data_IF_588235272034
#
_entry.id   IF_588235272034
#
_cell.length_a   1.000
_cell.length_b   1.000
_cell.length_c   1.000
_cell.angle_alpha   90.00
_cell.angle_beta   90.00
_cell.angle_gamma   90.00
#
_symmetry.space_group_name_H-M   'P 1'
#
loop_
_entity.id
_entity.type
_entity.pdbx_description
1 polymer ?
#
# COMPACT_ATOMS: atom_id res chain seq x y z
N UNK A 1 -7.11 15.69 5.80
CA UNK A 1 -6.51 14.78 6.36
C UNK A 1 -6.24 13.96 7.52
N UNK A 2 -5.93 15.21 8.56
CA UNK A 2 -6.46 14.89 10.03
C UNK A 2 -8.11 14.34 10.26
N UNK A 3 -8.82 14.83 9.71
CA UNK A 3 -10.59 14.47 9.59
C UNK A 3 -10.49 13.27 9.10
N UNK A 4 -10.06 12.56 7.91
CA UNK A 4 -9.93 11.61 7.56
C UNK A 4 -9.99 10.23 8.31
N UNK A 5 -8.25 10.23 8.70
CA UNK A 5 -7.89 9.46 10.09
C UNK A 5 -8.62 9.19 10.57
N UNK A 6 -9.21 10.24 11.30
CA UNK A 6 -10.02 10.40 12.31
C UNK A 6 -11.43 9.63 12.18
N UNK A 7 -11.65 9.86 11.11
CA UNK A 7 -13.19 9.07 10.51
C UNK A 7 -12.86 7.86 10.78
N UNK A 8 -11.50 7.14 9.93
CA UNK A 8 -11.36 6.42 10.05
C UNK A 8 -11.07 5.44 11.45
N UNK A 9 -10.47 5.82 12.08
CA UNK A 9 -9.95 5.67 13.22
C UNK A 9 -11.43 5.16 14.31
N UNK A 10 -12.39 5.81 14.51
CA UNK A 10 -13.83 5.92 15.13
C UNK A 10 -14.45 4.64 14.21
N UNK A 11 -14.28 4.60 13.31
CA UNK A 11 -15.06 3.58 12.24
C UNK A 11 -14.49 2.33 12.38
N UNK A 12 -13.33 2.74 13.63
CA UNK A 12 -12.59 1.09 13.86
C UNK A 12 -11.58 -0.04 12.61
N UNK A 13 -11.51 1.46 11.59
CA UNK A 13 -11.15 0.44 10.66
C UNK A 13 -9.13 0.80 10.53
N UNK A 14 -8.23 -0.32 10.04
CA UNK A 14 -7.21 -0.09 10.10
C UNK A 14 -6.71 0.05 8.84
N UNK A 15 -5.60 0.76 9.00
CA UNK A 15 -5.32 1.33 7.63
C UNK A 15 -3.60 0.56 7.39
N UNK A 16 -3.70 -0.15 6.23
CA UNK A 16 -2.24 -1.14 6.28
C UNK A 16 -1.72 -0.13 5.61
N UNK A 17 -1.72 0.40 4.59
CA UNK A 17 -0.86 1.30 3.61
C UNK A 17 -1.44 2.46 3.25
N UNK A 18 -0.34 3.77 3.87
CA UNK A 18 -1.12 5.21 3.65
C UNK A 18 -0.13 5.83 2.57
N UNK A 19 -0.31 6.57 1.57
CA UNK A 19 0.44 7.08 0.63
C UNK A 19 0.13 8.58 0.63
N UNK A 20 0.49 9.75 0.45
CA UNK A 20 -0.01 11.22 0.02
C UNK A 20 1.08 11.81 -0.65
N UNK A 21 0.73 12.68 -1.85
CA UNK A 21 0.98 13.60 -2.67
C UNK A 21 0.69 15.03 -2.15
N UNK A 22 1.85 15.61 -1.46
CA UNK A 22 1.96 17.10 -1.71
C UNK A 22 1.82 17.68 -2.38
N UNK A 23 1.98 17.75 -3.62
CA UNK A 23 1.73 18.13 -5.13
C UNK A 23 0.33 18.39 -5.41
N UNK A 24 -0.14 17.33 -5.06
CA UNK A 24 -1.65 17.55 -5.49
C UNK A 24 -2.98 16.92 -4.79
N UNK A 25 -2.00 17.51 -3.82
CA UNK A 25 -3.18 17.47 -2.04
C UNK A 25 -3.84 15.91 -2.31
N UNK A 26 -3.81 14.80 -2.56
CA UNK A 26 -4.20 13.43 -3.09
C UNK A 26 -3.34 12.94 -2.04
N UNK A 27 -4.30 12.02 -1.14
CA UNK A 27 -3.61 10.68 -0.43
C UNK A 27 -4.51 9.29 -0.51
N UNK A 28 -4.21 8.15 -0.73
CA UNK A 28 -4.78 6.99 -0.89
C UNK A 28 -4.17 6.42 0.15
N UNK A 29 -4.71 4.95 0.78
CA UNK A 29 -4.98 4.60 1.81
C UNK A 29 -5.05 3.27 1.53
N UNK A 30 -4.77 1.91 1.54
CA UNK A 30 -5.28 0.84 1.55
C UNK A 30 -5.84 -0.16 3.06
N UNK A 31 -7.20 -0.47 2.67
CA UNK A 31 -7.63 -1.28 4.04
C UNK A 31 -7.50 -2.99 3.62
N UNK A 32 -8.90 -3.31 4.63
CA UNK A 32 -8.88 -4.67 4.54
C UNK A 32 -10.44 -4.57 3.66
N UNK A 33 -10.66 -5.78 2.91
CA UNK A 33 -11.45 -5.52 1.56
C UNK A 33 -12.84 -5.58 2.39
N UNK A 34 -12.92 -5.96 3.61
CA UNK A 34 -14.41 -6.41 4.53
C UNK A 34 -14.32 -4.75 5.24
N UNK A 35 -13.42 -3.82 5.76
CA UNK A 35 -13.73 -2.69 6.15
C UNK A 35 -14.04 -1.51 5.35
N UNK A 36 -14.15 -1.70 3.75
CA UNK A 36 -14.74 -1.26 2.90
C UNK A 36 -16.02 0.18 2.77
N UNK A 37 -16.98 -0.51 3.02
CA UNK A 37 -18.42 0.12 3.19
C UNK A 37 -18.44 0.70 4.23
N UNK A 38 -17.95 -0.11 5.65
CA UNK A 38 -17.78 1.16 6.66
C UNK A 38 -17.06 2.35 6.58
N UNK A 39 -16.08 1.92 6.14
CA UNK A 39 -14.83 3.74 5.77
C UNK A 39 -15.56 4.00 4.56
N UNK A 40 -16.33 3.95 3.89
CA UNK A 40 -16.59 4.62 3.04
C UNK A 40 -18.44 5.37 3.82
N UNK A 41 -18.65 4.59 4.63
CA UNK A 41 -19.74 5.87 5.10
C UNK A 41 -19.01 6.73 6.42
N UNK A 42 -18.04 5.54 7.40
CA UNK A 42 -17.34 6.97 7.74
C UNK A 42 -16.84 8.39 7.39
N UNK A 43 -16.55 7.86 6.27
CA UNK A 43 -15.84 9.17 5.18
C UNK A 43 -17.49 9.98 4.86
N UNK A 44 -17.75 9.31 4.16
CA UNK A 44 -19.56 10.27 3.33
C UNK A 44 -20.15 11.19 4.72
N UNK A 45 -20.30 10.37 6.03
CA UNK A 45 -20.52 11.63 6.73
C UNK A 45 -19.87 12.17 7.37
N UNK A 46 -18.33 11.92 7.79
CA UNK A 46 -17.50 12.90 8.38
C UNK A 46 -16.89 14.39 7.24
N UNK A 47 -16.81 13.49 5.43
CA UNK A 47 -16.87 14.92 4.94
C UNK A 47 -17.59 15.47 4.07
N UNK A 48 -18.94 15.29 4.33
CA UNK A 48 -20.19 15.57 3.76
C UNK A 48 -20.11 17.08 2.93
N UNK A 49 -19.69 17.73 4.04
CA UNK A 49 -19.74 18.92 3.61
C UNK A 49 -18.28 19.15 2.16
N UNK A 50 -17.01 18.97 2.74
CA UNK A 50 -16.05 18.58 1.71
C UNK A 50 -16.51 18.41 0.21
N UNK A 51 -17.32 17.11 0.66
CA UNK A 51 -17.94 16.65 -0.62
C UNK A 51 -18.74 17.54 -1.85
N UNK A 52 -19.88 18.12 -0.24
CA UNK A 52 -21.22 18.61 -0.93
C UNK A 52 -20.50 20.03 -2.02
N UNK A 53 -19.70 20.94 -1.62
CA UNK A 53 -19.16 21.80 -2.18
C UNK A 53 -17.72 21.87 -3.06
N UNK A 54 -17.30 20.36 -3.31
CA UNK A 54 -16.74 19.90 -4.31
C UNK A 54 -15.19 20.34 -4.03
N UNK A 55 -15.05 20.45 -2.78
CA UNK A 55 -13.39 20.83 -1.54
C UNK A 55 -12.75 19.27 -1.96
N UNK A 56 -13.34 18.23 -1.97
CA UNK A 56 -12.86 16.86 -2.43
C UNK A 56 -13.63 16.01 -3.58
N UNK A 57 -12.77 15.55 -4.34
CA UNK A 57 -13.07 14.95 -5.25
C UNK A 57 -13.80 13.41 -4.98
N UNK A 58 -14.89 12.54 -4.93
CA UNK A 58 -15.60 11.75 -4.90
C UNK A 58 -14.27 10.54 -4.71
N UNK A 59 -15.14 9.82 -3.25
CA UNK A 59 -14.08 8.86 -2.96
C UNK A 59 -13.90 7.71 -4.16
N UNK A 60 -12.63 7.63 -4.08
CA UNK A 60 -12.34 6.36 -5.78
C UNK A 60 -12.22 4.63 -4.63
N UNK A 61 -12.99 3.76 -4.76
CA UNK A 61 -12.46 2.68 -4.39
C UNK A 61 -11.93 1.48 -5.89
N UNK A 62 -10.75 0.85 -5.49
CA UNK A 62 -10.27 -0.11 -6.08
C UNK A 62 -9.75 -1.27 -5.39
N UNK A 63 -11.19 -2.44 -5.89
CA UNK A 63 -10.97 -4.18 -4.84
C UNK A 63 -9.47 -4.86 -5.76
N UNK A 64 -9.52 -4.07 -6.91
CA UNK A 64 -8.67 -5.13 -7.79
C UNK A 64 -6.90 -4.81 -7.58
N UNK A 65 -7.24 -4.82 -5.90
CA UNK A 65 -5.33 -5.13 -5.34
C UNK A 65 -4.85 -5.68 -4.71
N UNK A 66 -3.75 -6.13 -4.27
CA UNK A 66 -2.88 -6.75 -3.41
C UNK A 66 -1.67 -6.16 -2.59
N UNK A 67 -1.50 -6.10 -2.01
CA UNK A 67 -0.14 -5.88 -1.14
C UNK A 67 0.52 -7.00 -0.87
N UNK A 68 1.77 -6.31 -1.38
CA UNK A 68 3.15 -7.51 -1.55
C UNK A 68 3.85 -6.70 -0.14
N UNK A 69 4.34 -7.47 1.02
CA UNK A 69 5.52 -7.06 1.90
C UNK A 69 6.53 -7.72 2.01
N UNK A 70 7.32 -6.97 1.35
CA UNK A 70 8.80 -7.40 1.87
C UNK A 70 9.55 -7.00 2.76
N UNK A 71 9.24 -7.80 3.95
CA UNK A 71 10.28 -7.80 5.47
C UNK A 71 11.59 -8.71 5.54
N UNK A 72 12.41 -7.73 6.56
CA UNK A 72 13.64 -8.57 6.60
C UNK A 72 14.54 -7.35 7.86
N UNK A 73 15.73 -7.79 8.84
CA UNK A 73 16.53 -7.32 8.89
C UNK A 73 17.40 -6.76 8.10
N UNK A 74 18.10 -7.79 7.02
CA UNK A 74 18.40 -7.82 5.87
C UNK A 74 18.68 -6.46 5.26
N UNK A 75 17.25 -6.07 5.14
CA UNK A 75 17.21 -4.87 4.33
C UNK A 75 18.19 -3.57 4.97
N UNK A 76 18.62 -3.47 6.37
CA UNK A 76 18.89 -2.11 6.76
C UNK A 76 20.47 -2.09 6.05
N UNK A 77 20.76 -1.84 5.94
CA UNK A 77 22.21 -1.26 5.61
C UNK A 77 22.50 -1.90 4.01
N UNK A 78 21.81 -2.36 3.45
CA UNK A 78 21.73 -3.17 2.52
C UNK A 78 21.66 -2.48 0.98
N UNK A 79 22.64 -1.61 0.37
CA UNK A 79 22.00 -0.55 -0.93
C UNK A 79 21.47 -1.15 -2.10
N UNK A 80 20.79 -0.73 -2.57
CA UNK A 80 20.48 -1.32 -3.88
C UNK A 80 18.94 -2.65 -4.04
N UNK A 81 18.82 -3.12 -2.63
CA UNK A 81 17.76 -4.27 -2.34
C UNK A 81 16.32 -3.53 -3.32
N UNK A 82 16.01 -2.40 -2.48
CA UNK A 82 14.63 -1.81 -3.12
C UNK A 82 14.55 -2.10 -4.98
N UNK A 83 15.70 -1.45 -5.27
CA UNK A 83 15.92 -1.35 -6.79
C UNK A 83 16.18 -2.92 -7.26
N UNK A 84 16.35 -3.84 -6.72
CA UNK A 84 15.90 -5.02 -6.93
C UNK A 84 15.04 -5.69 -6.95
N UNK A 85 14.29 -5.11 -6.19
CA UNK A 85 12.79 -6.27 -5.54
C UNK A 85 11.87 -5.47 -6.81
N UNK A 86 11.83 -3.90 -6.91
CA UNK A 86 11.01 -3.38 -7.71
C UNK A 86 11.71 -3.91 -9.22
N UNK A 87 12.70 -3.60 -9.44
CA UNK A 87 13.27 -4.79 -10.86
C UNK A 87 12.65 -6.31 -11.27
N UNK A 88 13.10 -6.95 -10.03
CA UNK A 88 12.07 -8.10 -10.01
C UNK A 88 10.33 -8.14 -10.94
N UNK A 89 9.65 -7.40 -9.64
CA UNK A 89 8.62 -7.12 -10.07
C UNK A 89 8.56 -6.74 -11.72
N UNK A 90 9.02 -5.54 -11.91
CA UNK A 90 8.89 -5.31 -13.23
C UNK A 90 9.21 -5.96 -14.89
N UNK A 91 10.59 -6.64 -14.40
CA UNK A 91 10.60 -8.11 -15.25
C UNK A 91 9.38 -8.96 -15.54
N UNK A 92 8.10 -9.11 -14.49
CA UNK A 92 6.89 -9.74 -14.65
C UNK A 92 5.79 -8.62 -15.35
N UNK A 93 6.37 -7.83 -15.53
CA UNK A 93 5.32 -6.59 -16.34
C UNK A 93 4.04 -6.56 -15.75
N UNK A 94 4.16 -6.63 -14.24
CA UNK A 94 3.37 -5.97 -13.09
C UNK A 94 3.42 -4.72 -12.84
N UNK A 95 2.31 -4.56 -12.99
CA UNK A 95 2.29 -2.44 -12.51
C UNK A 95 2.52 -2.07 -11.11
N UNK A 96 3.31 -1.48 -10.35
CA UNK A 96 3.17 -1.10 -9.20
C UNK A 96 2.13 0.55 -9.27
N UNK A 97 1.54 0.20 -8.13
CA UNK A 97 0.22 1.24 -7.53
C UNK A 97 0.26 2.29 -7.09
N UNK A 98 1.17 1.60 -5.70
CA UNK A 98 1.96 2.54 -4.71
C UNK A 98 2.94 1.49 -4.18
N UNK A 99 3.85 2.60 -3.09
CA UNK A 99 4.85 1.96 -2.75
C UNK A 99 5.07 2.50 -1.52
N UNK A 100 4.95 2.05 -0.16
CA UNK A 100 5.45 2.58 1.17
C UNK A 100 6.78 2.05 1.87
N UNK A 101 7.17 2.57 2.79
CA UNK A 101 8.50 2.10 3.19
C UNK A 101 8.09 2.87 4.26
N UNK A 102 8.60 1.86 5.65
CA UNK A 102 8.78 2.61 6.93
C UNK A 102 10.11 2.84 7.20
N UNK A 103 10.33 4.03 8.23
CA UNK A 103 11.47 4.87 8.75
C UNK A 103 12.32 3.57 9.39
N UNK A 104 12.24 2.78 9.91
CA UNK A 104 13.09 1.58 9.92
C UNK A 104 13.91 0.75 8.52
N UNK A 105 13.38 0.91 7.92
CA UNK A 105 13.60 0.59 6.55
C UNK A 105 14.40 -1.09 6.41
N UNK A 106 13.40 -1.72 7.35
CA UNK A 106 12.82 -3.44 7.40
C UNK A 106 11.90 -3.37 7.17
N UNK A 107 10.84 -3.07 6.06
CA UNK A 107 9.41 -3.05 5.51
C UNK A 107 9.47 -2.16 4.09
N UNK A 108 9.33 -3.45 3.27
CA UNK A 108 8.54 -2.57 2.17
C UNK A 108 7.51 -2.88 1.60
N UNK A 109 6.31 -2.02 1.51
CA UNK A 109 4.85 -2.37 1.28
C UNK A 109 5.08 -2.28 -0.34
N UNK A 110 4.60 -3.22 -1.22
CA UNK A 110 4.23 -2.49 -2.49
C UNK A 110 2.84 -2.76 -3.01
N UNK A 111 1.94 -2.24 -3.56
CA UNK A 111 0.79 -1.92 -3.74
C UNK A 111 0.47 -2.81 -5.70
N UNK A 112 -0.06 -3.65 -5.93
CA UNK A 112 0.20 -4.42 -7.20
C UNK A 112 -1.56 -4.82 -7.71
N UNK A 113 -1.56 -4.96 -9.16
CA UNK A 113 -2.79 -5.43 -9.33
C UNK A 113 -2.79 -6.94 -8.76
N UNK A 114 -4.61 -6.98 -8.61
CA UNK A 114 -4.38 -8.47 -7.53
C UNK A 114 -4.45 -9.48 -8.74
N UNK A 115 -4.41 -9.55 -9.98
CA UNK A 115 -4.35 -10.47 -10.82
C UNK A 115 -2.72 -11.03 -10.97
N UNK A 116 -1.71 -9.65 -10.41
CA UNK A 116 -0.28 -10.28 -10.87
C UNK A 116 0.09 -10.22 -8.83
N UNK A 117 -0.98 -9.77 -8.42
CA UNK A 117 -0.43 -10.44 -7.03
C UNK A 117 0.77 -11.92 -6.62
N UNK A 118 0.46 -12.68 -7.12
CA UNK A 118 1.26 -14.23 -6.73
C UNK A 118 2.62 -14.09 -7.70
N UNK A 119 2.59 -13.78 -8.97
CA UNK A 119 3.82 -13.39 -9.56
C UNK A 119 4.45 -12.46 -9.43
N UNK A 120 4.28 -11.39 -8.58
CA UNK A 120 4.90 -10.44 -7.75
C UNK A 120 5.43 -11.15 -6.57
N UNK A 121 4.61 -11.57 -5.54
CA UNK A 121 5.21 -12.81 -4.23
C UNK A 121 5.70 -13.56 -4.80
N UNK A 122 6.49 -13.95 -6.00
CA UNK A 122 6.98 -15.10 -6.42
C UNK A 122 8.10 -14.88 -6.96
N UNK A 123 8.62 -13.54 -7.95
CA UNK A 123 9.28 -13.05 -8.15
C UNK A 123 10.47 -12.19 -7.12
N UNK A 124 9.68 -11.61 -6.34
CA UNK A 124 10.43 -11.11 -5.07
C UNK A 124 11.09 -12.17 -4.02
N UNK A 125 9.98 -13.00 -3.73
CA UNK A 125 10.82 -14.20 -2.73
C UNK A 125 12.28 -15.25 -4.10
N UNK A 126 12.06 -15.11 -5.14
CA UNK A 126 13.25 -15.69 -6.07
C UNK A 126 14.48 -14.86 -5.82
N UNK A 127 14.05 -13.84 -5.82
CA UNK A 127 15.41 -12.47 -6.27
C UNK A 127 15.84 -12.17 -5.04
N UNK A 128 15.23 -12.16 -2.94
CA UNK A 128 15.26 -12.36 -1.96
C UNK A 128 16.13 -13.35 -1.55
N UNK A 129 15.67 -14.66 -1.99
CA UNK A 129 16.39 -15.71 -1.86
C UNK A 129 17.60 -15.94 -2.10
N UNK A 130 18.07 -15.24 -3.51
CA UNK A 130 19.28 -14.94 -3.95
C UNK A 130 20.18 -14.14 -3.26
N UNK A 131 19.70 -13.16 -2.49
CA UNK A 131 20.52 -11.75 -2.38
C UNK A 131 21.08 -12.21 -0.89
N UNK A 132 19.69 -12.55 0.12
CA UNK A 132 20.23 -12.80 1.76
C UNK A 132 18.59 -14.41 2.56
N UNK A 133 19.04 -15.00 2.96
CA UNK A 133 18.23 -16.35 3.64
C UNK A 133 17.20 -15.49 4.72
N UNK A 134 17.74 -14.11 5.34
CA UNK A 134 16.69 -13.21 6.41
C UNK A 134 15.52 -12.37 5.49
N UNK A 135 15.56 -12.49 4.29
CA UNK A 135 14.30 -11.86 3.78
C UNK A 135 13.01 -12.40 3.61
N UNK A 136 11.47 -12.21 3.63
CA UNK A 136 10.69 -13.25 3.49
C UNK A 136 10.01 -11.86 2.62
N UNK A 137 8.79 -12.98 1.89
CA UNK A 137 7.67 -11.97 1.58
C UNK A 137 6.65 -12.35 1.51
N UNK A 138 5.65 -11.48 2.13
CA UNK A 138 4.48 -12.04 2.73
C UNK A 138 3.33 -11.27 1.94
N UNK A 139 2.02 -12.00 1.44
CA UNK A 139 1.09 -11.90 0.66
C UNK A 139 -0.28 -11.69 1.78
N UNK A 140 -0.96 -10.44 1.00
CA UNK A 140 -1.98 -10.01 2.23
C UNK A 140 -3.12 -9.91 1.74
#
# INVERSE_FOLDING_TARGET
MARTLDALALANVEILVFSSSSYRQSFCFLIRKHDVDAALEALASNLSIELAHGYLKPIQVDENVGLVAVVGEGMRGTPGLAGRVFTAISRERINIIAIAQGSSEITIGIIVRLDGLERAVQAVHQECHLGSPHLAATLN
#
